data_IF_176836353063
#
_entry.id   IF_176836353063
#
_cell.length_a   1.000
_cell.length_b   1.000
_cell.length_c   1.000
_cell.angle_alpha   90.00
_cell.angle_beta   90.00
_cell.angle_gamma   90.00
#
_symmetry.space_group_name_H-M   'P 1'
#
loop_
_entity.id
_entity.type
_entity.pdbx_description
1 polymer ?
#
# COMPACT_ATOMS: atom_id res chain seq x y z
N UNK A 1 -14.44 -12.98 -8.25
CA UNK A 1 -15.03 -12.20 -6.87
C UNK A 1 -14.52 -11.77 -5.38
N UNK A 2 -14.20 -12.46 -4.65
CA UNK A 2 -13.31 -12.16 -4.01
C UNK A 2 -11.78 -11.88 -4.12
N UNK A 3 -11.37 -12.81 -5.23
CA UNK A 3 -9.93 -12.19 -5.74
C UNK A 3 -9.93 -10.97 -6.07
N UNK A 4 -10.91 -10.02 -7.30
CA UNK A 4 -10.71 -9.21 -7.89
C UNK A 4 -11.39 -8.08 -6.72
N UNK A 5 -12.18 -8.39 -5.45
CA UNK A 5 -12.54 -7.23 -4.51
C UNK A 5 -10.95 -7.17 -3.90
N UNK A 6 -9.86 -8.44 -3.26
CA UNK A 6 -8.97 -7.74 -2.82
C UNK A 6 -7.51 -7.01 -3.64
N UNK A 7 -7.90 -7.05 -4.82
CA UNK A 7 -6.86 -6.57 -6.11
C UNK A 7 -7.37 -5.38 -6.06
N UNK A 8 -8.72 -5.08 -6.09
CA UNK A 8 -9.28 -3.42 -5.94
C UNK A 8 -9.31 -2.75 -4.58
N UNK A 9 -8.97 -3.24 -3.04
CA UNK A 9 -8.44 -2.38 -2.12
C UNK A 9 -7.19 -2.54 -1.77
N UNK A 10 -6.22 -3.26 -2.34
CA UNK A 10 -4.54 -2.77 -3.30
C UNK A 10 -4.47 -1.89 -3.70
N UNK A 11 -5.64 -1.66 -4.95
CA UNK A 11 -4.86 -0.50 -5.94
C UNK A 11 -5.76 1.18 -4.92
N UNK A 12 -6.84 1.10 -4.35
CA UNK A 12 -6.92 1.73 -3.71
C UNK A 12 -5.97 2.51 -2.65
N UNK A 13 -5.54 1.74 -1.67
CA UNK A 13 -4.79 1.73 -0.62
C UNK A 13 -3.54 2.52 -1.24
N UNK A 14 -2.86 2.12 -2.74
CA UNK A 14 -1.96 2.90 -3.32
C UNK A 14 -2.50 3.94 -4.12
N UNK A 15 -3.46 4.39 -4.51
CA UNK A 15 -4.32 5.79 -5.00
C UNK A 15 -4.40 6.87 -4.03
N UNK A 16 -4.48 6.15 -2.84
CA UNK A 16 -4.70 7.12 -1.26
C UNK A 16 -3.38 8.00 -1.20
N UNK A 17 -2.66 6.57 -1.36
CA UNK A 17 -0.96 7.09 -1.03
C UNK A 17 -0.58 8.34 -1.85
N UNK A 18 -1.12 8.50 -2.94
CA UNK A 18 -0.85 9.34 -3.95
C UNK A 18 -0.89 10.84 -3.43
N UNK A 19 -2.31 10.91 -2.74
CA UNK A 19 -2.90 12.11 -2.51
C UNK A 19 -2.82 12.68 -0.81
N UNK A 20 -1.26 12.21 -0.61
CA UNK A 20 -0.60 12.37 0.56
C UNK A 20 0.66 13.58 -0.12
N UNK A 21 0.47 14.90 1.27
CA UNK A 21 1.43 15.86 0.54
C UNK A 21 2.96 15.33 0.34
N UNK A 22 4.01 15.47 -0.49
CA UNK A 22 5.33 15.31 0.16
C UNK A 22 5.89 15.66 1.40
N UNK A 23 5.00 17.19 2.25
CA UNK A 23 5.94 16.81 3.46
C UNK A 23 5.34 15.97 4.34
N UNK A 24 4.28 15.49 4.41
CA UNK A 24 3.25 14.02 5.25
C UNK A 24 4.85 13.20 4.85
N UNK A 25 4.67 12.66 4.15
CA UNK A 25 5.56 11.80 3.19
C UNK A 25 6.94 11.74 3.53
N UNK A 26 7.82 13.26 3.72
CA UNK A 26 8.78 12.89 3.91
C UNK A 26 9.00 13.03 5.57
N UNK A 27 8.51 13.63 6.25
CA UNK A 27 7.85 14.00 7.64
C UNK A 27 8.18 11.82 8.17
N UNK A 28 6.94 11.34 7.36
CA UNK A 28 7.11 9.69 8.05
C UNK A 28 7.68 9.17 6.96
N UNK A 29 9.10 9.04 6.70
CA UNK A 29 10.06 8.24 5.80
C UNK A 29 9.94 7.12 6.11
N UNK A 30 9.42 6.07 7.14
CA UNK A 30 9.60 4.68 7.84
C UNK A 30 8.39 4.13 6.89
N UNK A 31 7.70 4.67 6.29
CA UNK A 31 6.65 4.17 5.87
C UNK A 31 7.09 4.36 3.93
N UNK A 32 7.23 2.84 3.26
CA UNK A 32 7.68 3.02 1.89
C UNK A 32 6.69 3.51 1.10
N UNK A 33 6.50 4.83 1.39
CA UNK A 33 5.10 5.38 -0.09
C UNK A 33 5.37 5.30 -1.23
N UNK A 34 6.26 5.54 -1.68
CA UNK A 34 6.17 4.80 -3.16
C UNK A 34 5.91 3.75 -3.70
N UNK A 35 6.50 2.79 -2.72
CA UNK A 35 6.27 1.25 -2.96
C UNK A 35 4.77 1.05 -3.06
N UNK A 36 4.06 1.76 -1.92
CA UNK A 36 2.86 1.65 -1.86
C UNK A 36 1.85 2.12 -3.09
N UNK A 37 2.47 3.49 -3.51
CA UNK A 37 1.67 4.53 -4.89
C UNK A 37 2.01 3.29 -6.11
N UNK A 38 2.65 2.82 -6.25
CA UNK A 38 3.32 2.34 -7.15
C UNK A 38 2.54 0.11 -6.94
N UNK A 39 1.96 0.16 -6.27
CA UNK A 39 1.75 -1.06 -5.91
C UNK A 39 0.96 -2.09 -7.38
N UNK A 40 0.29 -0.84 -7.79
CA UNK A 40 -0.61 -1.82 -8.96
C UNK A 40 0.17 -2.17 -10.16
N UNK A 41 1.67 -1.53 -10.27
CA UNK A 41 2.24 -1.94 -11.34
C UNK A 41 3.45 -3.62 -10.91
N UNK A 42 3.14 -2.99 -9.33
CA UNK A 42 4.08 -4.61 -8.78
C UNK A 42 2.94 -6.32 -8.63
N UNK A 43 1.42 -5.78 -8.63
CA UNK A 43 0.49 -6.45 -8.80
C UNK A 43 0.08 -7.34 -9.98
N UNK A 44 0.15 -6.37 -11.43
CA UNK A 44 -0.08 -6.36 -12.75
C UNK A 44 1.40 -6.67 -13.46
N UNK A 45 2.12 -7.72 -13.32
CA UNK A 45 3.31 -7.92 -14.26
C UNK A 45 2.80 -7.91 -15.80
N UNK A 46 3.85 -7.32 -16.82
CA UNK A 46 3.83 -7.71 -17.98
C UNK A 46 2.94 -8.90 -18.74
N UNK A 47 2.21 -8.51 -19.59
CA UNK A 47 1.82 -9.54 -20.68
C UNK A 47 0.95 -10.54 -19.65
N UNK A 48 -0.37 -9.77 -19.06
CA UNK A 48 -2.04 -11.07 -18.93
C UNK A 48 -2.26 -11.14 -17.54
N UNK A 49 -1.38 -10.71 -16.71
CA UNK A 49 -2.86 -11.27 -14.92
C UNK A 49 -2.02 -10.01 -13.96
N UNK A 50 -2.61 -10.89 -12.81
CA UNK A 50 -2.18 -10.64 -11.71
C UNK A 50 -1.52 -11.92 -10.77
N UNK A 51 0.03 -11.25 -10.41
CA UNK A 51 0.80 -12.27 -9.56
C UNK A 51 0.15 -12.15 -8.00
N UNK A 52 -0.44 -13.46 -8.41
CA UNK A 52 -1.47 -14.19 -6.53
C UNK A 52 -0.30 -14.17 -5.74
N UNK A 53 0.95 -14.82 -6.34
CA UNK A 53 2.14 -14.72 -5.07
C UNK A 53 2.23 -13.26 -4.34
N UNK A 54 2.86 -12.29 -4.99
CA UNK A 54 2.84 -11.01 -4.83
C UNK A 54 1.86 -11.05 -4.14
N UNK A 55 0.37 -10.57 -4.61
CA UNK A 55 -0.59 -10.24 -3.99
C UNK A 55 -1.39 -11.06 -2.26
N UNK A 56 -0.50 -12.15 -2.23
CA UNK A 56 -0.07 -13.16 -1.33
C UNK A 56 0.88 -12.72 -0.26
N UNK A 57 1.91 -12.47 -0.75
CA UNK A 57 3.27 -11.77 0.36
C UNK A 57 2.51 -10.22 0.98
N UNK A 58 1.86 -9.50 0.07
CA UNK A 58 1.46 -8.53 0.33
C UNK A 58 0.50 -7.96 1.62
N UNK A 59 -0.14 -9.41 1.35
CA UNK A 59 -1.25 -9.49 2.58
C UNK A 59 -0.85 -10.18 3.87
N UNK A 60 -0.10 -10.98 3.84
CA UNK A 60 0.22 -11.89 5.00
C UNK A 60 1.31 -10.59 5.58
N UNK A 61 2.84 -10.43 4.82
CA UNK A 61 3.22 -9.63 5.79
C UNK A 61 3.09 -8.09 5.47
N UNK A 62 2.76 -7.62 4.35
CA UNK A 62 3.22 -6.07 4.11
C UNK A 62 2.58 -5.34 4.68
N UNK A 63 0.77 -5.60 4.82
CA UNK A 63 -0.83 -5.23 5.07
C UNK A 63 -0.64 -4.83 6.72
N UNK A 64 0.14 -6.03 7.19
CA UNK A 64 -0.36 -6.06 8.67
C UNK A 64 1.15 -4.97 9.11
N UNK A 65 2.31 -4.90 8.68
CA UNK A 65 3.40 -3.84 8.95
C UNK A 65 2.95 -2.55 8.41
N UNK A 66 2.34 -2.18 7.58
CA UNK A 66 1.83 -0.83 6.92
C UNK A 66 0.42 -0.76 7.58
N UNK A 67 -0.31 -1.50 8.51
CA UNK A 67 -1.17 -1.04 9.09
C UNK A 67 -0.28 -0.37 10.72
N UNK A 68 0.22 -1.08 11.39
CA UNK A 68 1.48 -1.09 12.80
C UNK A 68 1.93 0.37 11.90
N UNK A 69 2.59 0.53 11.14
CA UNK A 69 3.06 2.04 10.88
C UNK A 69 2.36 3.10 10.92
N UNK A 70 0.89 3.09 10.45
CA UNK A 70 0.11 4.37 10.28
C UNK A 70 -0.30 4.28 11.75
N UNK A 71 -0.75 3.06 12.11
CA UNK A 71 -1.05 3.35 13.47
C UNK A 71 -0.11 4.36 14.34
N UNK A 72 1.23 4.65 14.21
CA UNK A 72 2.39 5.27 14.85
C UNK A 72 1.83 6.43 13.95
N UNK A 73 1.96 6.63 12.90
CA UNK A 73 1.87 8.06 11.96
C UNK A 73 0.43 8.72 12.82
N UNK A 74 -0.66 8.26 12.86
CA UNK A 74 -1.46 8.50 13.24
C UNK A 74 -1.64 9.01 15.24
N UNK A 75 -0.89 8.29 15.62
CA UNK A 75 -0.39 8.66 17.32
C UNK A 75 0.57 10.07 17.07
N UNK A 76 1.30 10.03 16.34
CA UNK A 76 2.04 10.77 16.27
C UNK A 76 1.27 12.32 15.38
N UNK A 77 0.47 12.15 14.82
CA UNK A 77 -0.57 13.44 13.93
C UNK A 77 -1.76 14.25 15.06
N UNK A 78 -2.01 13.42 16.04
CA UNK A 78 -2.58 13.87 17.16
C UNK A 78 -2.06 15.21 17.82
N UNK A 79 -2.09 16.43 17.16
CA UNK A 79 -1.75 17.82 18.20
C UNK A 79 -2.50 18.38 17.51
#
# INVERSE_FOLDING_TARGET
>A
MVQDAVVRNLEIIGEATKGLSPEFRKIHRAVAWREIAGMRDRLVHHYTGVNWDIVWDVIQAKLPELGSQLARVLRNGKR
#
